data_IF_972657424559
#
_entry.id   IF_972657424559
#
_cell.length_a   1.000
_cell.length_b   1.000
_cell.length_c   1.000
_cell.angle_alpha   90.00
_cell.angle_beta   90.00
_cell.angle_gamma   90.00
#
_symmetry.space_group_name_H-M   'P 1'
#
loop_
_entity.id
_entity.type
_entity.pdbx_description
1 polymer ?
#
# COMPACT_ATOMS: atom_id res chain seq x y z
N UNK A 1 -6.93 -0.55 -9.11
CA UNK A 1 -5.61 -1.09 -9.12
C UNK A 1 -6.08 -1.11 -7.45
N UNK A 2 -5.34 -2.57 -7.04
CA UNK A 2 -5.11 -2.71 -5.48
C UNK A 2 -3.55 -3.29 -5.08
N UNK A 3 -3.58 -2.99 -3.93
CA UNK A 3 -1.77 -3.51 -3.47
C UNK A 3 -1.52 -4.52 -2.89
N UNK A 4 -0.28 -5.15 -2.60
CA UNK A 4 -0.43 -6.50 -2.21
C UNK A 4 0.37 -6.23 -1.02
N UNK A 5 0.23 -6.30 0.37
CA UNK A 5 1.12 -6.68 1.42
C UNK A 5 1.57 -8.04 1.84
N UNK A 6 3.20 -7.99 1.83
CA UNK A 6 3.22 -9.25 2.67
C UNK A 6 2.94 -9.64 4.05
N UNK A 7 2.04 -11.28 4.30
CA UNK A 7 1.54 -11.54 5.77
C UNK A 7 2.26 -12.82 5.53
N UNK A 8 1.89 -12.72 6.90
CA UNK A 8 2.06 -14.59 7.71
C UNK A 8 1.02 -15.42 6.81
N UNK A 9 0.15 -15.27 7.07
CA UNK A 9 -0.90 -16.36 6.36
C UNK A 9 -0.54 -16.45 4.71
N UNK A 10 -1.29 -17.34 4.39
CA UNK A 10 -1.74 -17.37 3.13
C UNK A 10 -2.87 -17.06 3.06
N UNK A 11 -3.08 -15.86 1.58
CA UNK A 11 -4.28 -15.42 1.29
C UNK A 11 -5.37 -16.61 0.49
N UNK A 12 -6.49 -17.42 1.14
CA UNK A 12 -7.07 -18.78 0.31
C UNK A 12 -8.08 -18.07 -0.86
N UNK A 13 -8.03 -16.36 -0.81
CA UNK A 13 -8.70 -16.13 -2.13
C UNK A 13 -7.85 -16.32 -3.16
N UNK A 14 -6.68 -15.94 -3.34
CA UNK A 14 -6.15 -16.24 -4.56
C UNK A 14 -5.41 -18.06 -5.11
N UNK A 15 -5.92 -19.01 -4.35
CA UNK A 15 -5.73 -20.33 -4.34
C UNK A 15 -6.07 -20.95 -5.91
N UNK A 16 -7.74 -20.29 -6.02
CA UNK A 16 -8.30 -20.61 -7.36
C UNK A 16 -7.52 -20.04 -8.46
N UNK A 17 -6.73 -18.79 -8.11
CA UNK A 17 -5.72 -18.71 -9.18
C UNK A 17 -4.82 -19.59 -9.71
N UNK A 18 -3.98 -19.03 -8.04
CA UNK A 18 -2.56 -19.62 -8.36
C UNK A 18 -2.06 -21.26 -8.28
N UNK A 19 -3.20 -21.80 -8.29
CA UNK A 19 -3.20 -23.39 -8.58
C UNK A 19 -2.93 -23.73 -10.04
N UNK A 20 -3.00 -22.85 -10.90
CA UNK A 20 -2.74 -23.08 -12.27
C UNK A 20 -1.54 -22.21 -12.60
N UNK A 21 -1.13 -22.16 -11.86
CA UNK A 21 0.06 -20.85 -12.34
C UNK A 21 1.69 -22.02 -12.92
N UNK A 22 1.86 -23.28 -12.42
CA UNK A 22 2.71 -24.77 -12.84
C UNK A 22 2.04 -25.00 -14.30
N UNK A 23 1.12 -24.68 -14.72
CA UNK A 23 0.29 -25.24 -16.55
C UNK A 23 0.74 -23.59 -16.95
N UNK A 24 1.46 -22.37 -16.35
CA UNK A 24 1.42 -21.20 -17.60
C UNK A 24 3.15 -20.67 -17.47
N UNK A 25 3.63 -21.32 -17.02
CA UNK A 25 4.54 -21.08 -16.85
C UNK A 25 5.75 -20.41 -17.85
N UNK A 26 5.38 -20.58 -18.89
CA UNK A 26 5.59 -20.21 -20.37
C UNK A 26 5.22 -19.54 -21.31
N UNK A 27 5.44 -18.62 -21.69
CA UNK A 27 5.03 -17.72 -22.33
C UNK A 27 3.70 -18.23 -23.65
N UNK A 28 2.72 -17.02 -23.77
CA UNK A 28 1.87 -17.49 -24.58
C UNK A 28 1.09 -19.01 -24.10
N UNK A 29 1.51 -19.57 -22.75
CA UNK A 29 0.39 -20.58 -22.75
C UNK A 29 -0.89 -20.11 -21.80
N UNK A 30 -1.84 -21.08 -21.96
CA UNK A 30 -3.33 -20.39 -21.01
C UNK A 30 -3.88 -21.67 -20.51
N UNK A 31 -4.54 -21.05 -19.34
CA UNK A 31 -5.37 -22.03 -18.36
C UNK A 31 -6.29 -22.09 -18.69
N UNK A 32 -7.83 -22.23 -18.22
CA UNK A 32 -9.04 -22.42 -17.74
C UNK A 32 -9.30 -22.28 -16.72
N UNK A 33 -10.04 -21.65 -15.89
CA UNK A 33 -9.79 -20.95 -14.85
C UNK A 33 -11.45 -20.91 -14.67
N UNK A 34 -12.04 -21.80 -13.09
CA UNK A 34 -13.27 -21.78 -13.02
C UNK A 34 -14.19 -20.60 -12.69
N UNK A 35 -15.00 -20.37 -13.00
CA UNK A 35 -15.50 -18.79 -12.94
C UNK A 35 -15.65 -18.17 -11.23
N UNK A 36 -15.56 -16.88 -10.92
CA UNK A 36 -15.29 -16.85 -9.80
C UNK A 36 -15.64 -15.49 -9.64
N UNK A 37 -16.28 -14.70 -8.16
CA UNK A 37 -16.44 -12.90 -8.54
C UNK A 37 -15.64 -12.54 -8.60
N UNK A 38 -15.12 -11.73 -9.42
CA UNK A 38 -13.56 -10.50 -9.38
C UNK A 38 -13.83 -9.75 -8.04
N UNK A 39 -14.78 -9.41 -7.20
CA UNK A 39 -14.49 -8.82 -6.27
C UNK A 39 -14.26 -9.83 -5.04
N UNK A 40 -13.93 -11.18 -5.03
CA UNK A 40 -13.43 -11.93 -4.14
C UNK A 40 -11.79 -11.24 -4.19
N UNK A 41 -10.89 -10.83 -5.30
CA UNK A 41 -10.04 -9.81 -5.12
C UNK A 41 -9.99 -8.76 -4.51
N UNK A 42 -10.85 -8.15 -3.97
CA UNK A 42 -10.61 -7.24 -3.02
C UNK A 42 -10.32 -7.22 -1.61
N UNK A 43 -9.53 -6.51 -0.90
CA UNK A 43 -9.70 -5.87 0.17
C UNK A 43 -10.38 -5.82 1.46
N UNK A 44 -10.44 -6.03 2.31
CA UNK A 44 -11.62 -5.66 3.28
C UNK A 44 -13.38 -5.58 2.99
N UNK A 45 -13.84 -4.37 3.61
CA UNK A 45 -15.57 -4.30 3.40
C UNK A 45 -15.62 -3.98 1.79
N UNK A 46 -16.04 -5.09 1.46
CA UNK A 46 -17.09 -4.89 -0.25
C UNK A 46 -17.66 -3.68 -0.15
N UNK A 47 -18.47 -3.21 0.94
CA UNK A 47 -19.56 -2.36 0.59
C UNK A 47 -18.65 -1.23 0.92
N UNK A 48 -17.70 -0.84 1.12
CA UNK A 48 -17.13 0.47 1.73
C UNK A 48 -15.66 0.24 1.58
N UNK A 49 -15.73 0.02 0.23
CA UNK A 49 -13.89 0.26 -0.34
C UNK A 49 -13.53 1.66 -0.54
N UNK A 50 -13.13 2.47 0.38
CA UNK A 50 -11.80 3.16 -0.13
C UNK A 50 -11.09 3.49 -0.79
N UNK A 51 -11.33 4.81 -2.11
CA UNK A 51 -9.87 4.71 -2.39
C UNK A 51 -9.43 6.18 -2.87
N UNK A 52 -7.90 6.07 -3.21
CA UNK A 52 -8.24 7.89 -4.06
C UNK A 52 -8.00 7.56 -5.51
N UNK A 53 -8.55 8.54 -6.18
CA UNK A 53 -8.45 8.83 -7.69
C UNK A 53 -7.60 10.05 -8.18
N UNK A 54 -7.45 9.80 -9.50
CA UNK A 54 -6.66 10.94 -9.83
C UNK A 54 -6.75 10.43 -11.74
N UNK A 55 -6.23 11.48 -12.56
CA UNK A 55 -6.18 11.04 -13.71
C UNK A 55 -4.82 10.84 -13.94
N UNK A 56 -4.24 10.13 -15.18
CA UNK A 56 -3.18 9.47 -15.69
C UNK A 56 -3.18 8.58 -16.64
N UNK A 57 -1.87 8.34 -16.74
CA UNK A 57 -1.88 7.62 -18.18
C UNK A 57 -1.91 5.79 -18.10
N UNK A 58 -1.65 5.65 -18.96
CA UNK A 58 -1.01 3.92 -19.09
C UNK A 58 0.38 3.66 -18.55
N UNK A 59 0.78 2.25 -18.28
CA UNK A 59 1.68 2.05 -16.78
C UNK A 59 2.77 1.46 -18.04
N UNK A 60 2.47 1.12 -18.82
CA UNK A 60 2.79 0.65 -20.36
C UNK A 60 2.88 1.08 -21.30
N UNK A 61 4.23 0.87 -22.48
CA UNK A 61 3.88 1.96 -23.85
C UNK A 61 2.65 1.45 -24.39
N UNK A 62 2.01 2.81 -25.58
CA UNK A 62 2.97 4.36 -25.52
C UNK A 62 2.24 5.00 -24.68
N UNK A 63 2.09 4.48 -23.58
CA UNK A 63 2.00 5.88 -21.83
C UNK A 63 0.77 6.92 -21.86
N UNK A 64 -0.14 6.34 -22.81
CA UNK A 64 -1.22 7.88 -23.13
C UNK A 64 -2.26 8.07 -21.98
N UNK A 65 -2.04 9.41 -21.72
CA UNK A 65 -3.14 9.88 -20.90
C UNK A 65 -4.39 9.81 -20.62
N UNK A 66 -4.84 8.53 -21.20
CA UNK A 66 -6.11 8.19 -21.04
C UNK A 66 -7.03 7.95 -19.95
N UNK A 67 -6.29 7.52 -18.00
CA UNK A 67 -6.61 6.76 -17.69
C UNK A 67 -7.12 7.80 -16.64
N UNK A 68 -8.16 7.10 -16.44
CA UNK A 68 -8.64 7.24 -14.66
C UNK A 68 -8.24 6.14 -13.92
N UNK A 69 -7.58 6.72 -12.58
CA UNK A 69 -7.06 5.77 -11.74
C UNK A 69 -7.71 5.76 -10.55
N UNK A 70 -8.53 4.77 -10.03
CA UNK A 70 -8.92 4.62 -8.91
C UNK A 70 -7.68 3.23 -7.92
N UNK A 71 -7.30 3.79 -7.28
CA UNK A 71 -6.00 2.74 -6.13
C UNK A 71 -6.75 2.76 -4.69
N UNK A 72 -6.70 1.19 -4.54
CA UNK A 72 -7.72 1.21 -3.32
C UNK A 72 -7.15 1.35 -2.11
N UNK A 73 -7.47 1.97 -0.64
CA UNK A 73 -6.81 2.82 0.51
C UNK A 73 -6.25 1.46 1.22
N UNK A 74 -6.79 -0.09 0.73
CA UNK A 74 -6.41 -1.56 2.02
C UNK A 74 -5.71 -2.23 1.01
N UNK A 75 -4.60 -3.03 1.93
CA UNK A 75 -3.68 -3.59 0.96
C UNK A 75 -4.54 -5.33 0.93
N UNK A 76 -4.20 -5.78 0.04
CA UNK A 76 -4.89 -7.61 0.07
C UNK A 76 -3.65 -8.56 0.84
N UNK A 77 -3.48 -8.98 1.72
CA UNK A 77 -2.39 -9.88 2.56
C UNK A 77 -2.14 -11.04 1.52
N UNK A 78 -0.81 -11.48 0.86
CA UNK A 78 -0.49 -12.32 0.16
C UNK A 78 1.08 -13.10 1.12
N UNK A 79 1.21 -14.38 1.28
CA UNK A 79 2.41 -14.95 1.94
C UNK A 79 3.53 -14.82 1.08
N UNK A 80 4.73 -14.97 1.37
CA UNK A 80 5.82 -14.94 1.11
C UNK A 80 6.08 -15.81 -0.50
N UNK A 81 5.41 -17.28 -0.01
CA UNK A 81 5.42 -18.54 -0.74
C UNK A 81 4.43 -18.00 -2.17
N UNK A 82 3.43 -17.58 -1.60
CA UNK A 82 2.25 -17.11 -2.71
C UNK A 82 2.93 -16.49 -3.64
N UNK A 83 3.76 -14.78 -3.07
CA UNK A 83 4.08 -14.54 -3.89
C UNK A 83 5.09 -15.04 -4.83
N UNK A 84 5.84 -15.62 -4.54
CA UNK A 84 6.79 -16.70 -5.15
C UNK A 84 6.47 -16.98 -6.50
N UNK A 85 4.79 -17.58 -6.39
CA UNK A 85 4.70 -18.45 -7.81
C UNK A 85 4.36 -17.01 -8.54
N UNK A 86 4.38 -15.68 -8.36
CA UNK A 86 4.41 -14.96 -9.52
C UNK A 86 5.78 -15.04 -10.10
N UNK A 87 6.83 -14.60 -9.44
CA UNK A 87 8.27 -15.24 -9.87
C UNK A 87 8.55 -16.35 -10.78
N UNK A 88 7.90 -17.10 -10.54
CA UNK A 88 8.22 -18.31 -11.45
C UNK A 88 7.67 -18.22 -13.17
N UNK A 89 6.79 -17.73 -13.36
CA UNK A 89 6.86 -17.33 -14.81
C UNK A 89 7.72 -16.64 -15.37
N UNK A 90 7.64 -17.01 -17.04
CA UNK A 90 8.80 -16.55 -17.69
C UNK A 90 8.38 -15.77 -18.74
N UNK A 91 8.92 -14.64 -19.48
CA UNK A 91 8.88 -13.88 -20.55
C UNK A 91 9.00 -15.02 -21.58
N UNK A 92 8.99 -14.25 -23.13
CA UNK A 92 9.22 -14.80 -24.27
C UNK A 92 10.89 -14.58 -24.82
N UNK A 93 11.88 -14.14 -23.78
CA UNK A 93 12.92 -14.45 -23.91
C UNK A 93 13.75 -15.44 -22.70
N UNK A 94 12.30 -16.54 -21.90
CA UNK A 94 12.77 -17.21 -21.07
C UNK A 94 13.49 -16.65 -19.79
N UNK A 95 13.53 -15.38 -19.53
CA UNK A 95 13.39 -14.86 -18.29
C UNK A 95 11.82 -14.25 -17.15
N UNK A 96 12.20 -14.86 -15.85
CA UNK A 96 11.39 -14.81 -15.34
C UNK A 96 10.39 -13.14 -15.40
N UNK A 97 9.22 -13.38 -15.03
CA UNK A 97 8.47 -11.69 -14.64
C UNK A 97 8.80 -11.08 -13.63
N UNK A 98 9.32 -10.68 -13.10
CA UNK A 98 10.11 -9.59 -12.19
C UNK A 98 10.69 -8.46 -12.80
N UNK A 99 10.16 -7.42 -11.38
CA UNK A 99 10.25 -6.04 -11.56
C UNK A 99 9.54 -5.43 -13.11
N UNK A 100 8.15 -6.02 -13.39
CA UNK A 100 7.46 -5.38 -13.91
C UNK A 100 6.64 -4.10 -13.42
N UNK A 101 7.31 -3.36 -13.34
CA UNK A 101 6.48 -1.92 -13.07
C UNK A 101 7.14 -0.67 -13.12
N UNK A 102 6.77 0.51 -13.60
CA UNK A 102 6.80 1.85 -13.89
C UNK A 102 7.36 2.64 -12.37
N UNK A 103 8.45 3.47 -12.57
CA UNK A 103 8.69 3.92 -11.31
C UNK A 103 7.97 5.27 -11.47
N UNK A 104 7.45 6.04 -9.79
CA UNK A 104 6.40 7.06 -9.58
C UNK A 104 6.97 7.76 -10.17
N UNK A 105 5.80 8.28 -11.01
CA UNK A 105 6.01 9.65 -11.83
C UNK A 105 5.91 10.66 -11.02
N UNK A 106 6.19 12.10 -11.51
CA UNK A 106 5.98 13.47 -10.79
C UNK A 106 4.66 13.84 -10.74
N UNK A 107 3.84 14.50 -9.74
CA UNK A 107 2.42 14.70 -9.81
C UNK A 107 1.93 15.61 -10.47
N UNK A 108 2.85 16.70 -11.15
CA UNK A 108 2.97 17.77 -11.74
C UNK A 108 1.36 18.42 -11.57
N UNK A 109 1.04 18.57 -10.18
CA UNK A 109 -0.09 19.79 -9.81
C UNK A 109 -1.76 18.98 -9.91
N UNK A 110 -1.40 17.59 -10.15
CA UNK A 110 -2.50 16.93 -10.43
C UNK A 110 -3.46 16.56 -9.17
N UNK A 111 -4.78 16.90 -9.19
CA UNK A 111 -5.67 16.80 -7.77
C UNK A 111 -6.08 15.18 -8.15
N UNK A 112 -4.99 14.64 -6.48
CA UNK A 112 -5.62 13.41 -6.04
C UNK A 112 -7.17 13.56 -4.98
N UNK A 113 -7.94 12.98 -5.41
CA UNK A 113 -9.50 12.79 -4.70
C UNK A 113 -9.51 11.50 -3.92
N UNK A 114 -10.29 11.70 -2.45
CA UNK A 114 -10.67 10.57 -1.85
C UNK A 114 -11.88 10.04 -1.20
N UNK A 115 -12.58 8.87 -1.38
CA UNK A 115 -13.34 8.58 -0.72
C UNK A 115 -13.40 8.13 0.26
N UNK A 116 -12.34 8.47 0.90
CA UNK A 116 -12.59 8.05 2.50
C UNK A 116 -12.81 9.44 3.01
N UNK A 117 -13.96 8.92 4.24
CA UNK A 117 -14.59 10.12 5.01
C UNK A 117 -13.51 10.70 6.04
N UNK A 118 -13.41 11.95 6.05
CA UNK A 118 -12.52 12.90 6.78
C UNK A 118 -12.89 12.02 7.98
N UNK A 119 -12.46 11.63 9.35
CA UNK A 119 -12.36 11.17 10.72
C UNK A 119 -12.41 12.55 11.01
N UNK A 120 -13.40 13.58 11.93
CA UNK A 120 -13.22 14.28 12.11
C UNK A 120 -12.32 14.69 13.56
N UNK A 121 -11.06 14.81 13.48
CA UNK A 121 -10.72 15.13 14.70
C UNK A 121 -10.93 16.15 15.44
N UNK A 122 -12.06 16.08 15.96
CA UNK A 122 -12.41 17.59 16.72
C UNK A 122 -11.77 17.15 18.24
N UNK A 123 -10.43 17.68 17.83
CA UNK A 123 -10.02 17.82 19.27
C UNK A 123 -8.53 19.07 19.46
N UNK A 124 -9.20 20.12 19.11
CA UNK A 124 -8.31 21.33 20.12
C UNK A 124 -7.88 21.27 21.20
N UNK A 125 -6.40 20.36 21.37
CA UNK A 125 -6.12 20.23 22.47
C UNK A 125 -5.78 21.49 22.96
N UNK A 126 -6.59 22.43 24.02
CA UNK A 126 -5.89 23.68 24.46
C UNK A 126 -4.63 22.67 25.55
N UNK A 127 -3.50 23.13 25.63
CA UNK A 127 -2.67 22.84 26.39
C UNK A 127 -2.54 24.42 27.40
N UNK A 128 -3.56 24.28 28.74
CA UNK A 128 -3.45 25.01 29.85
C UNK A 128 -2.60 24.79 30.46
N UNK A 129 -1.14 25.03 30.38
CA UNK A 129 -0.07 24.84 31.09
C UNK A 129 -0.31 25.29 32.40
N UNK A 130 -0.59 24.93 33.22
CA UNK A 130 -0.57 25.20 34.86
C UNK A 130 0.57 25.03 35.07
N UNK A 131 2.22 25.74 34.82
CA UNK A 131 3.16 25.36 35.49
C UNK A 131 3.41 25.74 37.39
N UNK A 132 2.78 24.35 37.91
CA UNK A 132 3.10 24.42 39.28
C UNK A 132 4.44 24.30 39.73
N UNK A 133 4.85 25.05 40.51
CA UNK A 133 6.35 25.62 41.19
C UNK A 133 7.32 24.69 41.60
N UNK A 134 6.60 23.05 41.32
CA UNK A 134 7.32 22.17 41.76
C UNK A 134 8.27 21.38 40.75
N UNK A 135 7.76 21.99 39.31
CA UNK A 135 7.77 22.09 38.18
C UNK A 135 8.71 22.92 37.54
N UNK A 136 9.03 24.48 38.25
CA UNK A 136 10.09 25.22 38.17
C UNK A 136 11.22 24.52 38.95
N UNK A 137 11.35 24.20 39.73
CA UNK A 137 12.28 23.80 40.71
C UNK A 137 12.57 22.96 40.22
N UNK A 138 12.43 21.40 39.50
CA UNK A 138 12.98 20.76 39.09
C UNK A 138 13.79 21.07 37.44
N UNK A 139 13.53 22.22 36.89
CA UNK A 139 14.19 23.03 35.92
C UNK A 139 15.53 23.59 36.47
N UNK A 140 15.10 24.35 37.76
CA UNK A 140 16.46 25.13 38.21
C UNK A 140 17.43 24.04 38.80
N UNK A 141 17.09 23.10 39.24
CA UNK A 141 18.21 21.80 39.40
C UNK A 141 18.73 21.16 38.52
N UNK A 142 17.83 21.07 37.57
CA UNK A 142 18.13 20.51 36.19
C UNK A 142 19.52 21.14 35.89
N UNK A 143 19.38 22.40 35.54
CA UNK A 143 20.46 23.72 35.13
C UNK A 143 21.87 23.38 35.98
N UNK A 144 21.54 23.61 37.35
CA UNK A 144 22.71 23.64 38.51
C UNK A 144 23.25 22.74 38.22
N UNK A 145 22.72 21.07 37.87
CA UNK A 145 23.58 19.92 37.78
C UNK A 145 24.60 20.11 36.51
N UNK A 146 23.34 20.85 35.29
CA UNK A 146 24.56 20.70 33.89
C UNK A 146 25.40 21.72 34.14
N UNK A 147 25.64 22.93 34.29
CA UNK A 147 26.13 23.88 35.04
C UNK A 147 27.44 23.39 35.94
N UNK A 148 27.57 22.65 36.97
CA UNK A 148 28.21 21.78 37.81
C UNK A 148 29.41 20.99 37.20
N UNK A 149 28.86 20.41 35.72
CA UNK A 149 29.92 19.41 35.17
C UNK A 149 30.61 20.44 34.23
N UNK A 150 30.38 21.45 34.23
CA UNK A 150 30.91 22.73 32.64
C UNK A 150 32.12 23.63 33.59
N UNK A 151 31.77 23.58 34.82
CA UNK A 151 33.47 23.91 35.19
C UNK A 151 34.22 23.13 36.61
#
# INVERSE_FOLDING_TARGET
>A
YVCFQISAENNTQLDSLLQHFSKIEEPDIKAEIEPFPPTRLLSGNKDRLDFYRYFGSLTTPPCYESVIWSLSTEFIPISVPQMTLFRTLHNEKNEHLVNGYRPVQALNHRLVTTTRRPTMRCGVRSYHMETSLSFILLIDLAIELVTSQYM
#
